data_IF_826473109181
#
_entry.id   IF_826473109181
#
_cell.length_a   1.000
_cell.length_b   1.000
_cell.length_c   1.000
_cell.angle_alpha   90.00
_cell.angle_beta   90.00
_cell.angle_gamma   90.00
#
_symmetry.space_group_name_H-M   'P 1'
#
loop_
_entity.id
_entity.type
_entity.pdbx_description
1 polymer ?
#
# COMPACT_ATOMS: atom_id res chain seq x y z
N UNK A 1 -12.96 -16.72 -9.53
CA UNK A 1 -13.26 -16.12 -8.73
C UNK A 1 -11.88 -15.73 -8.04
N UNK A 2 -12.07 -14.36 -7.77
CA UNK A 2 -10.94 -13.74 -7.15
C UNK A 2 -10.90 -14.43 -5.47
N UNK A 3 -9.69 -14.50 -4.86
CA UNK A 3 -9.49 -14.92 -3.89
C UNK A 3 -10.58 -13.79 -2.66
N UNK A 4 -10.45 -12.71 -3.03
CA UNK A 4 -11.72 -11.69 -2.05
C UNK A 4 -13.22 -12.42 -2.27
N UNK A 5 -13.36 -11.94 -3.17
CA UNK A 5 -14.75 -12.22 -3.14
C UNK A 5 -15.05 -13.48 -3.19
N UNK A 6 -13.72 -14.55 -2.62
CA UNK A 6 -14.14 -16.00 -1.86
C UNK A 6 -14.53 -15.49 -0.55
N UNK A 7 -13.25 -14.94 -0.14
CA UNK A 7 -13.44 -14.51 1.54
C UNK A 7 -14.58 -14.01 1.49
N UNK A 8 -14.98 -12.71 1.25
CA UNK A 8 -15.94 -11.74 1.57
C UNK A 8 -17.40 -12.61 1.34
N UNK A 9 -17.28 -13.51 0.77
CA UNK A 9 -18.82 -14.52 0.45
C UNK A 9 -18.76 -15.04 2.11
N UNK A 10 -18.17 -15.70 2.39
CA UNK A 10 -18.30 -15.93 3.92
C UNK A 10 -18.68 -15.57 5.22
N UNK A 11 -18.45 -13.83 4.84
CA UNK A 11 -18.78 -13.16 5.70
C UNK A 11 -19.88 -12.34 5.30
N UNK A 12 -21.14 -12.65 4.44
CA UNK A 12 -22.03 -12.42 3.78
C UNK A 12 -22.95 -10.98 4.89
N UNK A 13 -23.05 -10.38 5.25
CA UNK A 13 -24.36 -9.55 6.47
C UNK A 13 -25.73 -10.43 5.98
N UNK A 14 -26.11 -11.02 6.47
CA UNK A 14 -27.92 -11.02 6.13
C UNK A 14 -28.76 -9.38 6.31
N UNK A 15 -27.85 -8.42 6.68
CA UNK A 15 -28.25 -7.07 6.27
C UNK A 15 -27.68 -6.77 5.38
N UNK A 16 -28.42 -6.01 3.86
CA UNK A 16 -28.01 -5.18 3.32
C UNK A 16 -27.63 -3.88 3.67
N UNK A 17 -26.17 -3.78 4.19
CA UNK A 17 -25.89 -2.25 4.71
C UNK A 17 -25.52 -1.22 3.48
N UNK A 18 -26.42 -0.04 3.63
CA UNK A 18 -26.14 0.74 2.83
C UNK A 18 -24.67 0.98 2.53
N UNK A 19 -23.71 1.11 1.31
CA UNK A 19 -22.73 1.14 1.19
C UNK A 19 -22.26 2.53 1.37
N UNK A 20 -20.98 2.84 2.37
CA UNK A 20 -20.47 3.92 3.66
C UNK A 20 -20.29 4.90 1.84
N UNK A 21 -20.23 5.51 1.79
CA UNK A 21 -20.16 6.85 1.34
C UNK A 21 -18.72 7.45 1.57
N UNK A 22 -17.85 7.35 0.60
CA UNK A 22 -16.70 7.62 0.47
C UNK A 22 -16.62 9.60 0.46
N UNK A 23 -16.21 10.17 0.97
CA UNK A 23 -15.82 11.86 0.69
C UNK A 23 -14.40 11.93 -0.39
N UNK A 24 -14.51 11.89 -1.40
CA UNK A 24 -13.28 12.82 -2.59
C UNK A 24 -13.24 13.98 -2.73
N UNK A 25 -12.29 14.26 -1.93
CA UNK A 25 -11.69 15.63 -1.95
C UNK A 25 -10.62 15.81 -3.61
N UNK A 26 -11.03 16.78 -4.16
CA UNK A 26 -9.84 16.38 -5.81
C UNK A 26 -9.34 18.15 -5.35
N UNK A 27 -7.76 18.34 -5.55
CA UNK A 27 -6.65 19.35 -5.45
C UNK A 27 -6.31 19.27 -7.08
N UNK A 28 -5.99 20.43 -7.42
CA UNK A 28 -5.08 20.30 -8.55
C UNK A 28 -3.54 20.70 -8.25
N UNK A 29 -3.35 20.90 -7.00
CA UNK A 29 -2.01 21.17 -6.73
C UNK A 29 -2.01 20.84 -4.44
N UNK A 30 -0.88 20.51 -4.33
CA UNK A 30 -1.25 20.43 -2.90
C UNK A 30 0.72 20.49 -2.34
N UNK A 31 0.85 21.15 -1.04
CA UNK A 31 2.35 20.37 -0.81
C UNK A 31 2.54 18.78 -0.36
N UNK A 32 1.19 18.10 0.06
CA UNK A 32 1.27 16.46 0.44
C UNK A 32 0.13 16.41 0.56
N UNK A 33 -1.04 15.26 -0.03
CA UNK A 33 -2.13 14.78 0.13
C UNK A 33 -2.33 13.77 1.76
N UNK A 34 -1.09 13.83 2.25
CA UNK A 34 -0.80 13.45 3.47
C UNK A 34 -0.91 14.44 4.80
N UNK A 35 -0.29 15.51 4.38
CA UNK A 35 -0.19 16.59 5.20
C UNK A 35 -1.34 17.23 5.12
N UNK A 36 -2.16 17.51 4.32
CA UNK A 36 -3.87 17.71 3.70
C UNK A 36 -4.42 17.26 5.30
N UNK A 37 -4.65 15.86 4.81
CA UNK A 37 -5.54 14.70 5.59
C UNK A 37 -5.14 14.80 7.22
N UNK A 38 -3.88 15.39 7.67
CA UNK A 38 -3.24 15.23 8.82
C UNK A 38 -4.21 16.79 9.67
N UNK A 39 -4.43 17.50 9.06
CA UNK A 39 -5.47 18.75 9.32
C UNK A 39 -6.87 19.09 9.11
N UNK A 40 -7.47 17.91 8.15
CA UNK A 40 -8.71 17.46 7.86
C UNK A 40 -9.52 17.49 8.85
N UNK A 41 -10.29 17.79 8.97
CA UNK A 41 -11.32 17.29 10.41
C UNK A 41 -12.63 16.74 9.29
N UNK A 42 -12.47 15.62 9.27
CA UNK A 42 -14.32 14.75 9.19
C UNK A 42 -15.27 14.78 9.59
N UNK A 43 -16.26 14.80 8.71
CA UNK A 43 -17.83 15.32 9.68
C UNK A 43 -18.29 13.78 10.38
N UNK A 44 -19.08 13.48 11.20
CA UNK A 44 -19.53 12.53 12.17
C UNK A 44 -19.42 11.27 11.23
N UNK A 45 -20.10 11.57 10.08
CA UNK A 45 -20.65 10.47 9.13
C UNK A 45 -19.88 10.59 8.09
N UNK A 46 -18.20 10.65 8.32
CA UNK A 46 -17.28 10.75 7.30
C UNK A 46 -16.43 9.35 7.60
N UNK A 47 -16.96 8.49 7.23
CA UNK A 47 -16.17 7.00 7.94
C UNK A 47 -14.64 6.79 6.96
N UNK A 48 -14.46 7.56 5.97
CA UNK A 48 -13.71 7.35 4.69
C UNK A 48 -13.35 8.53 4.15
N UNK A 49 -12.10 9.11 3.94
CA UNK A 49 -11.94 10.56 3.29
C UNK A 49 -10.54 10.23 2.26
N UNK A 50 -11.13 10.77 1.50
CA UNK A 50 -9.93 10.29 -0.07
C UNK A 50 -9.33 11.70 -0.43
N UNK A 51 -8.21 11.98 -0.38
CA UNK A 51 -8.00 13.26 -0.72
C UNK A 51 -6.88 12.79 -2.36
N UNK A 52 -7.36 13.31 -3.37
CA UNK A 52 -6.23 13.18 -4.59
C UNK A 52 -6.10 14.65 -5.08
N UNK A 53 -4.71 14.76 -5.52
CA UNK A 53 -4.29 16.18 -6.36
C UNK A 53 -3.45 15.28 -7.33
N UNK A 54 -3.14 16.51 -8.55
CA UNK A 54 -2.58 16.80 -9.67
C UNK A 54 -1.36 16.78 -9.45
N UNK A 55 -0.85 17.47 -8.61
CA UNK A 55 0.53 17.74 -8.10
C UNK A 55 0.88 17.73 -6.60
N UNK A 56 1.81 17.37 -6.49
CA UNK A 56 2.78 17.64 -4.88
C UNK A 56 3.65 18.35 -5.00
N UNK A 57 3.55 19.62 -4.39
CA UNK A 57 4.84 20.53 -4.24
C UNK A 57 6.03 19.64 -3.78
N UNK A 58 5.90 19.06 -2.21
CA UNK A 58 6.40 18.27 -1.70
C UNK A 58 6.20 17.06 -1.16
N UNK A 59 6.41 16.38 -2.16
CA UNK A 59 5.99 14.58 -2.48
C UNK A 59 6.37 14.25 -1.49
N UNK A 60 6.49 13.31 -0.31
CA UNK A 60 7.14 12.65 0.96
C UNK A 60 6.75 11.27 0.20
N UNK A 61 8.34 10.41 0.59
CA UNK A 61 8.56 9.13 0.50
C UNK A 61 8.57 8.82 2.10
N UNK A 62 9.44 7.63 2.37
CA UNK A 62 9.42 6.77 3.95
C UNK A 62 10.78 7.81 4.57
N UNK A 63 10.60 7.97 5.76
CA UNK A 63 11.85 8.94 6.36
C UNK A 63 11.91 10.38 5.61
N UNK A 64 13.15 10.18 4.93
CA UNK A 64 13.88 11.31 4.27
C UNK A 64 13.48 11.41 2.55
N UNK A 65 13.14 10.06 2.01
CA UNK A 65 12.87 10.41 0.66
C UNK A 65 12.41 11.28 -0.20
N UNK A 66 11.83 11.56 -1.33
CA UNK A 66 10.96 12.66 -1.84
C UNK A 66 10.17 11.46 -2.76
N UNK A 67 8.85 11.96 -2.97
CA UNK A 67 8.27 10.93 -4.19
C UNK A 67 8.21 12.00 -5.23
N UNK A 68 8.61 11.44 -6.59
CA UNK A 68 8.93 12.16 -8.15
C UNK A 68 7.57 11.97 -8.40
N UNK A 69 6.77 13.56 -9.28
CA UNK A 69 5.51 12.93 -9.91
C UNK A 69 5.67 14.20 -11.07
N UNK A 70 5.44 13.58 -12.24
CA UNK A 70 4.62 15.22 -13.45
C UNK A 70 3.56 15.40 -12.99
N UNK A 71 3.24 16.68 -13.43
CA UNK A 71 1.91 17.24 -13.00
C UNK A 71 0.94 16.73 -14.01
N UNK A 72 -0.39 16.33 -12.97
CA UNK A 72 -1.82 15.61 -14.11
C UNK A 72 -1.14 14.01 -14.01
N UNK A 73 0.36 13.40 -14.36
CA UNK A 73 0.50 12.17 -15.34
C UNK A 73 -0.20 11.33 -14.28
N UNK A 74 0.17 11.26 -13.15
CA UNK A 74 0.17 10.09 -11.92
C UNK A 74 -0.70 10.07 -11.24
N UNK A 75 -1.42 9.29 -10.03
CA UNK A 75 -2.55 9.21 -9.17
C UNK A 75 -1.28 9.44 -7.78
N UNK A 76 -1.67 10.67 -7.14
CA UNK A 76 -1.64 10.95 -6.12
C UNK A 76 -2.03 11.46 -4.75
N UNK A 77 -2.84 10.06 -4.50
CA UNK A 77 -3.84 10.26 -3.28
C UNK A 77 -3.59 9.54 -1.97
N UNK A 78 -4.06 10.44 -0.99
CA UNK A 78 -4.01 9.76 0.44
C UNK A 78 -5.95 9.64 1.22
N UNK A 79 -5.79 8.13 1.24
CA UNK A 79 -6.77 7.74 2.18
C UNK A 79 -7.09 7.86 3.63
N UNK A 80 -7.75 8.76 4.61
CA UNK A 80 -7.93 8.71 5.78
C UNK A 80 -8.75 7.82 6.35
N UNK A 81 -8.51 7.44 7.52
CA UNK A 81 -10.02 5.73 7.77
C UNK A 81 -9.69 6.10 9.32
N UNK A 82 -10.38 5.46 9.98
CA UNK A 82 -10.41 5.43 11.62
C UNK A 82 -10.33 4.45 11.90
N UNK A 83 -9.15 3.60 12.15
CA UNK A 83 -9.05 2.00 12.48
C UNK A 83 -9.11 1.83 14.07
N UNK A 84 -10.24 2.35 14.92
CA UNK A 84 -9.88 1.58 16.44
C UNK A 84 -10.00 0.34 16.98
N UNK A 85 -10.79 -0.13 16.21
CA UNK A 85 -10.67 -1.61 16.19
C UNK A 85 -9.25 -2.10 16.15
N UNK A 86 -8.27 -1.95 15.66
CA UNK A 86 -7.29 -2.33 15.57
C UNK A 86 -6.05 -2.00 16.90
N UNK A 87 -5.57 -3.11 17.62
CA UNK A 87 -4.45 -3.00 18.70
C UNK A 87 -3.04 -2.39 17.95
N UNK A 88 -2.72 -1.13 18.46
CA UNK A 88 -1.12 -0.40 17.91
C UNK A 88 0.05 -2.02 16.93
N UNK A 89 -0.06 -3.05 18.43
CA UNK A 89 0.86 -4.00 17.91
C UNK A 89 0.37 -4.67 16.78
N UNK A 90 -0.73 -4.23 16.23
CA UNK A 90 -1.30 -4.96 14.86
C UNK A 90 -1.07 -4.10 13.65
N UNK A 91 -0.72 -2.89 14.03
CA UNK A 91 -0.78 -1.73 13.15
C UNK A 91 -0.47 -1.98 11.17
N UNK A 92 0.56 -2.83 11.01
CA UNK A 92 0.74 -3.46 10.10
C UNK A 92 -0.23 -3.82 9.55
N UNK A 93 -1.67 -5.14 9.97
CA UNK A 93 -2.22 -4.74 9.10
C UNK A 93 -2.86 -4.37 7.86
N UNK A 94 -2.71 -2.89 8.36
CA UNK A 94 -3.22 -1.63 7.51
C UNK A 94 -2.22 -1.53 6.39
N UNK A 95 -1.32 -1.99 6.60
CA UNK A 95 -0.19 -1.99 5.32
C UNK A 95 -0.43 -3.02 4.75
N UNK A 96 -0.80 -3.67 5.29
CA UNK A 96 -1.12 -5.33 4.44
C UNK A 96 -2.88 -4.55 3.68
N UNK A 97 -3.49 -4.38 4.32
CA UNK A 97 -4.79 -3.97 3.56
C UNK A 97 -4.76 -2.98 2.23
N UNK A 98 -3.86 -2.15 2.76
CA UNK A 98 -3.81 -0.93 1.54
C UNK A 98 -3.00 -1.39 0.76
N UNK A 99 -1.94 -2.13 0.72
CA UNK A 99 -1.04 -2.81 -0.26
C UNK A 99 -1.89 -3.83 -1.08
N UNK A 100 -2.94 -4.31 -0.81
CA UNK A 100 -3.17 -5.52 -1.00
C UNK A 100 -4.86 -4.54 -2.15
N UNK A 101 -5.43 -3.66 -1.52
CA UNK A 101 -5.93 -3.18 -2.46
C UNK A 101 -5.70 -2.78 -3.59
N UNK A 102 -4.19 -1.75 -3.42
CA UNK A 102 -3.30 -1.30 -5.00
C UNK A 102 -3.43 -2.96 -6.00
N UNK A 103 -3.07 -3.90 -5.17
CA UNK A 103 -2.61 -5.36 -5.84
C UNK A 103 -3.85 -5.51 -6.74
N UNK A 104 -5.11 -5.61 -5.71
CA UNK A 104 -6.59 -5.70 -6.69
C UNK A 104 -6.89 -5.10 -7.86
N UNK A 105 -6.81 -3.82 -7.55
CA UNK A 105 -7.34 -3.14 -8.28
C UNK A 105 -6.10 -2.83 -9.75
N UNK A 106 -4.56 -3.18 -9.65
CA UNK A 106 -3.77 -3.17 -10.31
C UNK A 106 -3.75 -4.24 -11.41
N UNK A 107 -3.95 -5.47 -10.79
CA UNK A 107 -4.19 -6.74 -11.66
C UNK A 107 -5.20 -6.95 -12.63
N UNK A 108 -6.39 -6.08 -12.86
CA UNK A 108 -7.42 -5.95 -14.20
C UNK A 108 -6.67 -5.00 -15.27
N UNK A 109 -5.40 -4.67 -14.63
CA UNK A 109 -4.57 -3.89 -15.92
C UNK A 109 -3.53 -4.55 -16.71
N UNK A 110 -2.58 -5.50 -15.91
CA UNK A 110 -1.42 -5.96 -15.57
C UNK A 110 -0.97 -7.04 -14.80
N UNK A 111 -2.41 -7.79 -15.05
CA UNK A 111 -2.26 -9.48 -14.55
C UNK A 111 -1.43 -10.00 -13.19
N UNK A 112 -1.28 -10.79 -13.45
CA UNK A 112 -0.15 -11.86 -12.09
C UNK A 112 1.38 -10.71 -12.29
N UNK A 113 2.15 -9.93 -12.76
CA UNK A 113 2.75 -9.31 -12.36
C UNK A 113 3.15 -9.00 -11.26
N UNK A 114 2.27 -8.11 -10.79
CA UNK A 114 2.26 -7.57 -9.39
C UNK A 114 2.60 -7.97 -8.10
N UNK A 115 3.43 -7.40 -7.25
CA UNK A 115 3.69 -8.08 -6.29
C UNK A 115 4.01 -7.13 -4.97
N UNK A 116 4.15 -7.14 -3.87
CA UNK A 116 4.14 -6.83 -2.91
C UNK A 116 5.61 -6.61 -2.52
N UNK A 117 6.24 -5.38 -2.42
CA UNK A 117 7.53 -5.54 -1.93
C UNK A 117 7.81 -4.51 -0.65
N UNK A 118 8.09 -5.59 0.73
CA UNK A 118 8.16 -5.10 1.90
C UNK A 118 8.93 -4.17 1.84
N UNK A 119 8.65 -2.71 3.04
CA UNK A 119 8.15 -2.95 3.40
C UNK A 119 6.52 -2.29 3.27
N UNK A 120 6.26 -1.12 2.10
CA UNK A 120 5.44 -0.46 1.31
C UNK A 120 5.12 -0.04 0.11
N UNK A 121 6.23 -1.30 -0.95
CA UNK A 121 6.02 -0.77 -2.61
C UNK A 121 5.17 -1.68 -3.17
N UNK A 122 4.72 -1.04 -4.19
CA UNK A 122 4.25 -2.14 -5.21
C UNK A 122 5.43 -2.12 -6.77
N UNK A 123 5.19 -3.67 -6.98
CA UNK A 123 6.77 -4.20 -7.98
C UNK A 123 5.56 -4.62 -9.09
N UNK A 124 6.14 -4.16 -10.29
CA UNK A 124 5.98 -5.17 -11.60
C UNK A 124 7.16 -5.98 -12.32
N UNK A 125 7.36 -7.21 -11.61
CA UNK A 125 8.45 -7.84 -11.59
C UNK A 125 9.52 -6.77 -11.36
N UNK A 126 10.70 -6.62 -11.19
CA UNK A 126 11.76 -5.86 -10.42
C UNK A 126 11.63 -4.13 -10.83
N UNK A 127 10.57 -4.00 -11.03
CA UNK A 127 10.42 -2.27 -11.12
C UNK A 127 9.35 -1.94 -9.82
N UNK A 128 9.41 -1.12 -9.64
CA UNK A 128 8.54 0.14 -8.71
C UNK A 128 7.75 1.16 -9.37
N UNK A 129 6.00 0.15 -9.25
CA UNK A 129 5.29 1.29 -9.58
C UNK A 129 4.37 2.25 -8.73
N UNK A 130 4.91 1.95 -7.46
CA UNK A 130 3.63 2.55 -6.62
C UNK A 130 4.91 2.41 -5.43
N UNK A 131 4.48 3.49 -4.73
CA UNK A 131 5.06 3.81 -3.27
C UNK A 131 4.00 4.25 -2.07
N UNK A 132 3.98 3.49 -0.76
CA UNK A 132 2.75 4.11 0.43
C UNK A 132 3.24 4.39 1.48
N UNK A 133 2.93 5.63 1.98
CA UNK A 133 3.55 6.37 3.26
C UNK A 133 2.34 6.52 3.92
N UNK A 134 2.47 5.44 5.19
CA UNK A 134 1.49 5.38 6.55
C UNK A 134 1.51 6.06 7.10
N UNK A 135 0.71 6.79 7.61
CA UNK A 135 1.08 7.92 9.08
C UNK A 135 0.25 7.17 10.29
N UNK A 136 0.27 7.35 11.46
CA UNK A 136 -0.74 6.72 12.24
C UNK A 136 -0.97 7.67 12.81
N UNK A 137 -1.84 8.18 13.91
CA UNK A 137 -2.49 8.85 14.96
C UNK A 137 -2.65 8.08 16.35
N UNK A 138 -2.42 8.05 17.25
CA UNK A 138 -2.48 7.42 18.33
C UNK A 138 -3.58 8.26 19.46
N UNK A 139 -4.52 7.76 20.04
CA UNK A 139 -5.46 7.85 21.13
C UNK A 139 -5.44 6.66 22.04
N UNK A 140 -5.39 7.11 23.59
CA UNK A 140 -6.08 6.50 24.51
C UNK A 140 -5.34 4.79 24.09
N UNK A 141 -3.93 4.26 23.99
CA UNK A 141 -3.66 3.24 23.19
C UNK A 141 -3.52 2.53 22.02
N UNK A 142 -4.72 3.17 21.35
CA UNK A 142 -5.42 2.42 19.94
C UNK A 142 -5.17 3.69 19.01
N UNK A 143 -5.10 3.01 17.72
CA UNK A 143 -4.52 4.24 16.11
C UNK A 143 -6.55 4.55 16.09
N UNK A 144 -6.26 5.74 16.31
CA UNK A 144 -7.12 7.04 16.77
C UNK A 144 -7.44 7.31 14.98
N UNK A 145 -6.59 7.68 14.08
CA UNK A 145 -6.49 7.98 12.84
C UNK A 145 -5.14 7.36 11.82
N UNK A 146 -5.60 7.21 10.80
CA UNK A 146 -4.72 6.35 9.57
C UNK A 146 -4.97 6.72 8.62
N UNK A 147 -3.87 7.30 7.97
CA UNK A 147 -3.72 8.40 6.78
C UNK A 147 -2.85 7.42 5.72
N UNK A 148 -3.20 6.94 4.93
CA UNK A 148 -2.29 6.25 3.62
C UNK A 148 -2.02 6.74 2.36
N UNK A 149 -0.77 7.59 2.05
CA UNK A 149 -0.75 8.14 1.32
C UNK A 149 0.07 7.56 0.19
N UNK A 150 -0.47 7.76 -1.10
CA UNK A 150 -0.31 6.32 -2.43
C UNK A 150 0.37 7.42 -3.30
N UNK A 151 1.62 7.41 -3.74
CA UNK A 151 2.23 7.51 -5.27
C UNK A 151 2.02 6.30 -5.95
N UNK A 152 1.09 6.20 -7.08
CA UNK A 152 1.69 5.62 -8.13
C UNK A 152 1.59 5.88 -9.55
N UNK A 153 2.55 5.57 -10.26
CA UNK A 153 2.93 5.79 -11.20
C UNK A 153 2.20 5.29 -12.34
N UNK A 154 1.23 6.27 -13.09
CA UNK A 154 0.03 5.76 -14.25
C UNK A 154 0.86 6.23 -15.41
N UNK A 155 0.75 7.63 -15.82
CA UNK A 155 0.91 8.16 -17.11
C UNK A 155 2.81 8.54 -17.30
N UNK A 156 2.93 8.74 -16.37
CA UNK A 156 4.60 9.87 -16.65
C UNK A 156 5.82 8.86 -17.80
N UNK A 157 6.20 9.16 -18.19
CA UNK A 157 7.28 8.34 -19.08
C UNK A 157 8.61 8.44 -18.69
N UNK A 158 9.21 9.56 -18.14
CA UNK A 158 10.21 9.60 -18.34
C UNK A 158 10.36 9.94 -16.38
N UNK A 159 11.04 9.59 -16.07
CA UNK A 159 11.71 9.72 -14.21
C UNK A 159 13.08 10.27 -14.44
N UNK A 160 13.62 10.79 -13.01
CA UNK A 160 14.44 12.10 -13.07
C UNK A 160 15.22 11.69 -11.77
N UNK A 161 14.22 10.84 -10.75
CA UNK A 161 15.15 10.80 -9.47
C UNK A 161 15.67 9.89 -9.34
N UNK A 162 16.72 9.77 -8.25
CA UNK A 162 17.48 8.49 -8.12
C UNK A 162 16.53 6.80 -8.24
N UNK A 163 15.23 7.25 -7.81
CA UNK A 163 14.63 6.00 -7.42
C UNK A 163 15.10 4.71 -8.26
N UNK A 164 15.19 3.66 -7.56
CA UNK A 164 15.79 2.58 -8.01
C UNK A 164 14.61 1.92 -9.17
N UNK A 165 14.78 1.52 -10.50
CA UNK A 165 13.99 0.74 -11.35
C UNK A 165 12.32 1.41 -11.48
N UNK A 166 12.34 2.72 -11.34
CA UNK A 166 10.26 2.57 -11.61
C UNK A 166 10.10 2.80 -13.10
N UNK A 167 8.66 2.22 -12.77
CA UNK A 167 7.90 2.25 -14.13
C UNK A 167 6.69 2.57 -13.77
N UNK A 168 6.17 2.88 -14.72
CA UNK A 168 4.43 3.46 -14.98
C UNK A 168 3.98 2.32 -15.61
N UNK A 169 2.01 2.64 -15.72
CA UNK A 169 1.41 1.93 -16.26
C UNK A 169 1.47 2.14 -17.63
N UNK A 170 1.56 3.47 -18.12
CA UNK A 170 1.28 3.46 -19.59
C UNK A 170 2.69 2.54 -19.70
N UNK A 171 4.08 3.09 -19.64
CA UNK A 171 5.34 2.23 -20.28
C UNK A 171 5.09 0.74 -20.21
N UNK A 172 4.18 -0.23 -19.52
CA UNK A 172 3.62 -1.23 -19.24
C UNK A 172 2.84 -1.69 -20.28
N UNK A 173 1.98 -1.09 -20.10
CA UNK A 173 0.67 -0.79 -21.72
C UNK A 173 1.09 -0.53 -22.47
N UNK A 174 1.84 0.26 -22.99
CA UNK A 174 2.13 1.06 -24.26
C UNK A 174 0.86 1.96 -24.64
N UNK A 175 -0.08 2.70 -23.26
CA UNK A 175 -1.05 3.66 -23.97
C UNK A 175 -1.53 3.82 -22.36
N UNK A 176 -1.41 4.96 -22.70
CA UNK A 176 -2.28 5.85 -21.24
C UNK A 176 -3.53 5.44 -20.61
N UNK A 177 -3.37 5.63 -19.39
CA UNK A 177 -4.48 4.36 -18.15
C UNK A 177 -5.40 5.70 -17.72
N UNK A 178 -6.56 5.45 -17.75
CA UNK A 178 -7.77 6.70 -16.74
C UNK A 178 -7.44 6.39 -15.67
N UNK A 179 -7.14 7.55 -15.35
CA UNK A 179 -6.19 7.95 -14.00
C UNK A 179 -7.62 8.19 -12.72
N UNK A 180 -8.67 8.45 -13.21
CA UNK A 180 -10.55 8.70 -12.71
C UNK A 180 -10.94 6.83 -12.52
N UNK A 181 -10.53 6.27 -13.24
CA UNK A 181 -11.25 4.97 -13.34
C UNK A 181 -10.39 4.05 -12.91
N UNK A 182 -9.07 4.60 -12.32
CA UNK A 182 -8.17 3.47 -11.77
C UNK A 182 -8.67 3.52 -10.12
N UNK A 183 -8.54 5.57 -10.22
CA UNK A 183 -8.83 5.57 -8.63
C UNK A 183 -9.78 5.07 -8.21
N UNK A 184 -11.40 5.14 -8.69
CA UNK A 184 -12.69 4.76 -8.55
C UNK A 184 -12.38 2.94 -8.36
N UNK A 185 -11.39 2.37 -8.66
CA UNK A 185 -11.42 0.93 -8.51
C UNK A 185 -10.58 0.70 -7.39
N UNK A 186 -9.12 1.35 -7.19
CA UNK A 186 -8.30 1.27 -6.24
C UNK A 186 -9.48 1.72 -4.73
N UNK A 187 -10.36 2.76 -4.52
CA UNK A 187 -11.08 3.24 -3.18
C UNK A 187 -12.07 2.04 -2.82
N UNK A 188 -12.47 1.56 -4.33
CA UNK A 188 -13.65 0.32 -4.07
C UNK A 188 -13.15 -1.51 -3.06
N UNK A 189 -12.18 -1.33 -4.08
CA UNK A 189 -11.02 -2.34 -3.14
C UNK A 189 -10.59 -1.82 -1.93
N UNK A 190 -9.91 -0.56 -1.86
CA UNK A 190 -9.59 -0.52 -0.26
C UNK A 190 -10.96 -0.47 0.61
N UNK A 191 -11.91 0.14 0.23
CA UNK A 191 -13.24 -0.15 0.91
C UNK A 191 -13.72 -1.56 1.52
N UNK A 192 -13.25 -2.68 0.33
CA UNK A 192 -13.67 -4.07 0.59
C UNK A 192 -12.58 -4.87 1.87
N UNK A 193 -11.14 -4.44 1.45
CA UNK A 193 -10.17 -4.58 2.74
C UNK A 193 -10.50 -4.58 3.83
N UNK A 194 -10.64 -3.31 4.29
CA UNK A 194 -10.76 -2.32 5.17
C UNK A 194 -12.10 -2.75 6.18
N UNK A 195 -13.04 -3.27 5.28
CA UNK A 195 -14.42 -3.43 5.68
C UNK A 195 -14.03 -4.94 6.75
N UNK A 196 -13.24 -5.83 5.88
CA UNK A 196 -12.23 -7.57 6.14
C UNK A 196 -11.73 -6.90 7.05
N UNK A 197 -11.31 -6.10 8.06
CA UNK A 197 -10.25 -5.49 8.74
C UNK A 197 -11.03 -5.45 10.17
N UNK A 198 -12.46 -4.69 9.67
CA UNK A 198 -13.50 -4.04 10.41
C UNK A 198 -14.49 -5.61 10.69
N UNK A 199 -14.52 -6.25 10.03
CA UNK A 199 -15.12 -7.50 10.86
C UNK A 199 -14.26 -8.92 11.77
N UNK A 200 -12.75 -8.51 11.48
CA UNK A 200 -11.69 -9.30 12.25
C UNK A 200 -11.00 -9.85 10.90
N UNK A 201 -10.88 -10.36 10.00
CA UNK A 201 -10.49 -11.00 9.05
C UNK A 201 -9.32 -10.94 8.95
N UNK A 202 -8.60 -10.34 9.96
CA UNK A 202 -7.07 -10.32 10.26
C UNK A 202 -6.00 -11.35 9.25
N UNK A 203 -6.48 -12.59 10.36
CA UNK A 203 -5.56 -13.64 9.42
C UNK A 203 -5.66 -13.84 7.70
N UNK A 204 -7.07 -13.28 7.06
CA UNK A 204 -7.02 -13.77 5.68
C UNK A 204 -6.64 -12.51 5.48
N UNK A 205 -6.58 -11.41 5.67
CA UNK A 205 -5.61 -10.08 5.15
C UNK A 205 -4.02 -10.73 5.63
N UNK A 206 -3.88 -11.20 6.05
CA UNK A 206 -2.06 -11.36 6.58
C UNK A 206 -1.63 -12.42 4.97
N UNK A 207 -2.30 -13.38 5.30
CA UNK A 207 -2.59 -15.10 4.03
C UNK A 207 -1.97 -14.38 2.86
N UNK A 208 -3.39 -13.12 2.58
CA UNK A 208 -3.08 -12.74 1.12
C UNK A 208 -1.83 -11.58 1.04
N UNK A 209 -1.80 -11.29 1.99
CA UNK A 209 -0.32 -10.30 1.53
C UNK A 209 1.02 -11.30 1.29
N UNK A 210 1.03 -12.45 2.47
CA UNK A 210 2.36 -13.04 2.35
C UNK A 210 2.29 -14.03 1.04
N UNK A 211 1.14 -14.46 0.38
CA UNK A 211 1.39 -14.67 -0.93
C UNK A 211 1.71 -14.33 -2.25
N UNK A 212 0.91 -12.45 -1.92
CA UNK A 212 1.52 -11.61 -2.70
C UNK A 212 2.75 -10.77 -2.87
N UNK A 213 3.73 -11.26 -1.36
CA UNK A 213 5.12 -10.79 -1.79
C UNK A 213 6.15 -11.03 -2.64
N UNK A 214 6.55 -10.07 -2.73
CA UNK A 214 7.26 -9.97 -3.84
C UNK A 214 8.76 -11.16 -3.09
N UNK A 215 9.43 -12.04 -3.77
CA UNK A 215 10.59 -12.77 -3.63
C UNK A 215 10.24 -13.75 -2.31
N UNK A 216 8.94 -13.89 -2.10
CA UNK A 216 8.18 -14.93 -1.35
C UNK A 216 9.08 -16.54 -1.66
N UNK A 217 9.19 -16.78 -2.74
CA UNK A 217 9.93 -17.81 -2.94
C UNK A 217 11.71 -18.04 -3.28
N UNK A 218 12.10 -19.29 -2.59
CA UNK A 218 13.45 -19.56 -3.19
C UNK A 218 14.25 -18.23 -1.99
N UNK A 219 15.50 -18.60 -2.26
CA UNK A 219 16.61 -18.05 -1.95
C UNK A 219 16.97 -16.73 -3.01
N UNK A 220 17.03 -15.68 -2.32
CA UNK A 220 17.12 -13.88 -3.01
C UNK A 220 18.34 -13.22 -2.60
N UNK A 221 18.84 -12.68 -2.60
CA UNK A 221 19.72 -11.88 -2.23
C UNK A 221 19.46 -10.55 -1.15
N UNK A 222 19.82 -10.38 -0.21
CA UNK A 222 19.78 -8.85 0.53
C UNK A 222 21.23 -8.46 1.17
N UNK A 223 21.37 -7.24 1.70
CA UNK A 223 22.14 -6.88 2.24
C UNK A 223 21.59 -6.14 3.49
N UNK A 224 22.19 -6.19 4.47
CA UNK A 224 21.95 -5.76 6.06
C UNK A 224 23.71 -5.11 6.25
N UNK A 225 23.83 -4.63 7.50
CA UNK A 225 24.88 -4.11 7.86
C UNK A 225 26.01 -4.80 8.58
N UNK A 226 26.02 -6.30 7.97
CA UNK A 226 26.90 -7.01 8.22
C UNK A 226 27.27 -7.50 6.80
N UNK A 227 26.64 -7.04 5.79
CA UNK A 227 26.92 -6.95 4.17
C UNK A 227 25.69 -7.86 3.58
N UNK A 228 26.42 -8.72 2.73
CA UNK A 228 25.68 -8.92 1.47
C UNK A 228 25.44 -10.90 1.91
N UNK A 229 24.19 -11.33 1.82
CA UNK A 229 23.82 -12.71 2.10
C UNK A 229 22.26 -13.24 1.45
N UNK A 230 22.41 -14.32 0.84
CA UNK A 230 21.18 -15.23 0.56
C UNK A 230 20.38 -15.75 1.64
N UNK A 231 18.97 -14.85 1.05
CA UNK A 231 17.86 -15.47 2.22
C UNK A 231 16.23 -16.05 1.33
N UNK A 232 15.81 -16.61 2.35
CA UNK A 232 14.84 -16.75 1.88
C UNK A 232 13.28 -15.60 2.75
N UNK A 233 12.59 -15.32 2.40
CA UNK A 233 11.48 -15.18 2.98
C UNK A 233 10.62 -16.02 4.02
N UNK A 234 10.59 -15.89 5.59
CA UNK A 234 9.73 -16.50 6.23
C UNK A 234 8.38 -16.03 6.53
N UNK A 235 8.28 -15.16 6.83
CA UNK A 235 6.97 -14.40 7.31
C UNK A 235 7.21 -12.47 6.98
N UNK A 236 5.95 -11.63 7.67
CA UNK A 236 6.05 -10.60 8.34
C UNK A 236 5.27 -10.49 9.43
N UNK A 237 5.88 -10.25 10.81
CA UNK A 237 5.14 -10.19 11.27
C UNK A 237 3.98 -9.28 11.63
N UNK A 238 2.95 -9.39 12.75
CA UNK A 238 1.83 -8.33 12.60
C UNK A 238 2.37 -7.07 13.03
N UNK A 239 3.59 -6.46 13.57
CA UNK A 239 3.86 -5.32 14.32
C UNK A 239 5.10 -5.01 12.63
N UNK A 240 5.21 -5.82 11.51
CA UNK A 240 5.80 -5.27 10.54
C UNK A 240 7.26 -5.62 10.29
N UNK A 241 7.85 -6.65 11.16
CA UNK A 241 9.14 -7.25 11.33
C UNK A 241 9.10 -7.86 10.39
N UNK A 242 10.32 -8.06 8.74
CA UNK A 242 10.78 -9.35 7.93
C UNK A 242 11.51 -10.26 8.77
N UNK A 243 10.91 -11.69 8.70
CA UNK A 243 11.84 -12.81 9.23
C UNK A 243 12.60 -13.39 7.85
N UNK A 244 13.54 -13.48 7.44
CA UNK A 244 14.41 -13.68 6.72
C UNK A 244 15.09 -15.01 7.26
N UNK A 245 15.41 -15.98 6.68
CA UNK A 245 16.26 -17.68 7.04
C UNK A 245 17.19 -17.36 5.87
N UNK A 246 18.65 -17.14 6.30
CA UNK A 246 19.78 -17.41 5.51
C UNK A 246 20.02 -18.69 5.12
N UNK A 247 21.31 -18.65 4.04
CA UNK A 247 21.18 -20.08 3.38
C UNK A 247 21.96 -20.77 4.40
N UNK A 248 22.20 -20.38 5.48
CA UNK A 248 22.96 -21.59 6.58
C UNK A 248 21.93 -22.01 8.00
N UNK A 249 20.46 -21.15 7.44
CA UNK A 249 19.62 -21.77 7.86
C UNK A 249 19.30 -20.60 9.39
N UNK A 250 19.94 -19.77 9.70
CA UNK A 250 19.94 -18.70 10.87
C UNK A 250 18.72 -17.91 10.42
N UNK A 251 17.77 -17.65 11.80
CA UNK A 251 17.18 -16.51 11.36
C UNK A 251 17.46 -15.25 11.60
N UNK A 252 16.79 -14.42 10.58
CA UNK A 252 16.91 -12.48 10.69
C UNK A 252 16.10 -12.03 11.01
N UNK A 253 15.65 -11.35 11.90
CA UNK A 253 14.87 -10.35 11.70
C UNK A 253 15.45 -9.20 11.46
N UNK A 254 14.13 -8.36 10.89
CA UNK A 254 14.45 -6.98 10.18
C UNK A 254 13.54 -5.61 10.50
N UNK A 255 13.70 -4.94 11.39
CA UNK A 255 12.62 -3.42 10.87
C UNK A 255 13.26 -2.51 9.76
N UNK A 256 12.18 -1.81 9.55
CA UNK A 256 12.35 -1.22 8.44
C UNK A 256 13.68 -0.13 8.00
N UNK A 257 13.97 -0.48 6.75
CA UNK A 257 15.43 0.10 6.61
C UNK A 257 16.52 -0.44 6.75
N UNK A 258 16.56 -1.91 7.54
CA UNK A 258 18.22 -2.69 8.35
C UNK A 258 18.05 -3.31 6.97
N UNK A 259 17.07 -3.89 6.27
CA UNK A 259 17.39 -4.96 4.77
C UNK A 259 17.48 -4.09 4.14
N UNK A 260 18.06 -4.09 2.64
CA UNK A 260 17.77 -4.25 1.23
C UNK A 260 17.89 -5.33 0.67
N UNK A 261 17.14 -5.16 -0.59
CA UNK A 261 16.53 -6.43 -1.34
C UNK A 261 17.78 -6.14 -2.75
N UNK A 262 18.35 -6.81 -2.68
CA UNK A 262 19.68 -6.33 -4.13
C UNK A 262 18.49 -6.69 -5.78
N UNK A 263 18.13 -5.93 -5.79
CA UNK A 263 17.66 -6.68 -7.43
C UNK A 263 17.99 -6.27 -8.53
#
# INVERSE_FOLDING_TARGET
MKIIDAVLGFFKPTVVEKEREVKVVRLDAVDSTNAYLRTYTPAEDEPMTVVVADYQTAGKGQGTNTWESEAGKNLLFSVLVHPTMLPVRSQFLLSEAGALALKEALTDYVKDDIRLKWPNDIYWKDKKLSGTLIETKLASGRIKDCVFGVGLNVNQETFHSDAPNPVSLCQILGHEVDKEELLNKIIKKFSELYRLLEMGGYNDISAMYHEALYRRGGFHKFRDADGEFEGAIVEVEDDGHLILRDSKGMIREYQFKEVEFII
#
